data_IF_982992499625
#
_entry.id   IF_982992499625
#
_cell.length_a   1.000
_cell.length_b   1.000
_cell.length_c   1.000
_cell.angle_alpha   90.00
_cell.angle_beta   90.00
_cell.angle_gamma   90.00
#
_symmetry.space_group_name_H-M   'P 1'
#
loop_
_entity.id
_entity.type
_entity.pdbx_description
1 polymer ?
#
# COMPACT_ATOMS: atom_id res chain seq x y z
N UNK A 1 -41.56 -6.33 29.15
CA UNK A 1 -40.39 -5.61 29.10
C UNK A 1 -39.72 -6.23 30.08
N UNK A 2 -38.86 -7.16 29.88
CA UNK A 2 -37.54 -7.38 31.06
C UNK A 2 -36.55 -8.14 30.48
N UNK A 3 -36.35 -8.84 29.38
CA UNK A 3 -35.22 -9.46 28.67
C UNK A 3 -33.69 -8.51 28.74
N UNK A 4 -34.20 -7.30 28.33
CA UNK A 4 -33.10 -6.38 27.85
C UNK A 4 -32.08 -6.07 29.20
N UNK A 5 -32.30 -6.38 30.54
CA UNK A 5 -31.56 -6.29 31.68
C UNK A 5 -30.63 -7.39 32.11
N UNK A 6 -30.84 -8.09 31.46
CA UNK A 6 -29.94 -9.59 32.00
C UNK A 6 -28.58 -9.10 30.72
N UNK A 7 -28.38 -8.88 29.87
CA UNK A 7 -27.37 -8.80 28.65
C UNK A 7 -26.31 -7.81 29.42
N UNK A 8 -26.27 -6.60 29.92
CA UNK A 8 -25.96 -5.56 30.49
C UNK A 8 -25.14 -5.85 31.94
N UNK A 9 -25.70 -6.80 32.86
CA UNK A 9 -25.42 -6.72 34.14
C UNK A 9 -24.02 -7.45 34.33
N UNK A 10 -23.49 -7.20 35.27
CA UNK A 10 -22.23 -7.06 35.90
C UNK A 10 -21.55 -8.62 35.94
N UNK A 11 -22.15 -9.33 35.87
CA UNK A 11 -22.33 -11.17 36.06
C UNK A 11 -22.04 -11.57 34.25
N UNK A 12 -22.82 -10.83 33.87
CA UNK A 12 -22.92 -11.50 32.29
C UNK A 12 -21.54 -11.44 31.96
N UNK A 13 -20.97 -12.30 30.64
CA UNK A 13 -19.71 -12.06 29.75
C UNK A 13 -20.04 -11.22 28.70
N UNK A 14 -20.79 -10.76 28.23
CA UNK A 14 -21.11 -10.63 26.60
C UNK A 14 -21.01 -9.06 26.79
N UNK A 15 -20.85 -7.89 28.11
CA UNK A 15 -20.39 -7.00 27.58
C UNK A 15 -19.00 -6.72 27.71
N UNK A 16 -18.16 -7.63 28.20
CA UNK A 16 -16.68 -7.88 28.06
C UNK A 16 -16.45 -8.59 26.79
N UNK A 17 -17.06 -9.51 26.46
CA UNK A 17 -16.76 -9.65 24.55
C UNK A 17 -17.24 -8.83 24.10
N UNK A 18 -17.67 -8.03 24.20
CA UNK A 18 -18.32 -6.57 23.22
C UNK A 18 -16.87 -5.69 23.34
N UNK A 19 -16.71 -5.03 24.58
CA UNK A 19 -15.21 -4.51 24.34
C UNK A 19 -14.06 -5.11 24.19
N UNK A 20 -13.80 -6.56 24.08
CA UNK A 20 -12.73 -7.62 23.80
C UNK A 20 -13.13 -7.17 22.03
N UNK A 21 -14.28 -7.48 21.68
CA UNK A 21 -14.21 -7.21 20.14
C UNK A 21 -13.60 -5.66 19.43
N UNK A 22 -13.92 -4.80 20.08
CA UNK A 22 -14.22 -3.39 20.11
C UNK A 22 -12.10 -3.33 20.02
N UNK A 23 -12.14 -3.29 20.89
CA UNK A 23 -10.28 -3.69 21.54
C UNK A 23 -9.87 -4.10 19.81
N UNK A 24 -9.96 -5.71 19.72
CA UNK A 24 -9.01 -6.25 19.07
C UNK A 24 -9.22 -5.67 17.62
N UNK A 25 -10.83 -4.85 17.49
CA UNK A 25 -10.90 -4.35 15.66
C UNK A 25 -10.13 -2.96 15.98
N UNK A 26 -9.62 -2.13 16.47
CA UNK A 26 -9.20 -1.18 16.93
C UNK A 26 -7.47 -1.26 16.55
N UNK A 27 -7.07 -2.64 17.63
CA UNK A 27 -5.73 -3.20 17.22
C UNK A 27 -5.45 -3.54 15.64
N UNK A 28 -5.92 -4.41 14.97
CA UNK A 28 -6.39 -4.43 13.70
C UNK A 28 -6.07 -3.25 13.01
N UNK A 29 -6.59 -2.93 12.64
CA UNK A 29 -6.46 -1.91 12.00
C UNK A 29 -5.52 -0.55 12.41
N UNK A 30 -5.19 -0.42 13.43
CA UNK A 30 -3.52 0.05 13.86
C UNK A 30 -2.54 -0.72 13.41
N UNK A 31 -2.10 -2.06 13.55
CA UNK A 31 -1.29 -2.88 12.68
C UNK A 31 -1.50 -3.01 11.30
N UNK A 32 -2.76 -3.15 10.45
CA UNK A 32 -2.36 -2.81 9.18
C UNK A 32 -2.23 -0.94 8.40
N UNK A 33 -2.34 -0.42 9.08
CA UNK A 33 -2.12 0.87 8.73
C UNK A 33 -0.52 1.02 9.06
N UNK A 34 -0.49 0.70 10.37
CA UNK A 34 1.71 0.32 10.36
C UNK A 34 2.03 -0.15 9.34
N UNK A 35 1.86 -1.66 9.04
CA UNK A 35 2.50 -2.36 7.76
C UNK A 35 2.08 -1.61 6.71
N UNK A 36 1.22 -1.07 6.25
CA UNK A 36 0.93 -0.31 4.85
C UNK A 36 2.09 1.16 5.02
N UNK A 37 2.12 1.24 5.98
CA UNK A 37 3.02 2.69 5.85
C UNK A 37 4.64 2.40 5.96
N UNK A 38 4.96 1.31 5.98
CA UNK A 38 6.40 0.54 6.58
C UNK A 38 6.41 0.13 4.88
N UNK A 39 5.39 -0.32 3.69
CA UNK A 39 6.16 -0.49 2.89
C UNK A 39 6.04 0.72 2.02
N UNK A 40 5.35 1.65 1.95
CA UNK A 40 5.23 3.09 1.25
C UNK A 40 6.66 4.18 1.97
N UNK A 41 6.82 3.65 3.06
CA UNK A 41 8.31 4.15 3.30
C UNK A 41 9.26 3.53 3.05
N UNK A 42 9.20 2.87 2.76
CA UNK A 42 10.52 1.17 2.11
C UNK A 42 11.47 2.09 1.13
N UNK A 43 13.03 1.30 1.27
CA UNK A 43 13.97 2.47 0.10
C UNK A 43 13.66 2.23 -1.34
N UNK A 44 12.73 1.23 -1.73
CA UNK A 44 12.52 0.51 -2.81
C UNK A 44 11.15 1.30 -3.20
N UNK A 45 10.36 1.59 -2.38
CA UNK A 45 9.39 2.38 -2.84
C UNK A 45 9.42 3.77 -3.21
N UNK A 46 10.44 4.73 -2.26
CA UNK A 46 11.15 5.90 -2.93
C UNK A 46 11.92 5.64 -4.07
N UNK A 47 12.75 4.72 -4.76
CA UNK A 47 13.48 4.74 -5.62
C UNK A 47 12.69 4.66 -7.28
N UNK A 48 11.76 3.51 -6.65
CA UNK A 48 10.40 3.62 -8.09
C UNK A 48 10.08 5.24 -8.34
N UNK A 49 9.93 5.56 -7.18
CA UNK A 49 8.78 6.86 -7.04
C UNK A 49 9.73 8.39 -7.55
N UNK A 50 11.03 7.81 -7.35
CA UNK A 50 11.74 8.75 -8.09
C UNK A 50 12.64 8.43 -9.55
N UNK A 51 12.44 7.29 -9.95
CA UNK A 51 12.62 7.08 -11.39
C UNK A 51 11.14 7.57 -12.07
N UNK A 52 10.20 7.04 -11.63
CA UNK A 52 8.72 7.55 -11.91
C UNK A 52 8.70 9.53 -12.50
N UNK A 53 9.40 10.35 -11.56
CA UNK A 53 9.27 11.54 -11.25
C UNK A 53 10.39 12.23 -12.67
N UNK A 54 11.21 11.37 -12.80
CA UNK A 54 11.69 11.70 -13.65
C UNK A 54 11.89 10.94 -15.37
N UNK A 55 11.35 10.34 -14.87
CA UNK A 55 11.22 9.30 -16.83
C UNK A 55 10.00 10.23 -17.51
N UNK A 56 10.56 10.51 -18.97
CA UNK A 56 9.91 11.17 -19.90
C UNK A 56 8.47 10.37 -20.01
N UNK A 57 8.57 9.12 -20.11
CA UNK A 57 7.37 8.25 -20.82
C UNK A 57 6.37 8.37 -19.67
N UNK A 58 6.68 8.34 -18.27
CA UNK A 58 5.50 8.94 -16.95
C UNK A 58 5.36 9.89 -16.90
N UNK A 59 5.98 10.68 -17.17
CA UNK A 59 5.41 12.13 -17.30
C UNK A 59 4.75 12.06 -18.68
N UNK A 60 4.92 11.98 -19.58
CA UNK A 60 3.58 12.05 -20.76
C UNK A 60 2.52 11.39 -20.53
N UNK A 61 2.56 10.36 -19.88
CA UNK A 61 1.26 9.46 -19.84
C UNK A 61 0.51 9.95 -17.98
N UNK A 62 1.26 10.54 -17.37
CA UNK A 62 0.50 10.98 -15.57
C UNK A 62 0.75 12.74 -15.81
N UNK A 63 1.70 13.40 -16.58
CA UNK A 63 1.55 14.59 -16.56
C UNK A 63 2.69 14.64 -15.54
N UNK A 64 3.07 16.04 -14.98
CA UNK A 64 3.69 16.65 -13.67
C UNK A 64 3.43 16.24 -12.28
N UNK A 65 4.15 16.30 -11.53
CA UNK A 65 4.11 16.10 -10.41
C UNK A 65 3.85 14.79 -9.62
N UNK A 66 4.19 13.75 -10.38
CA UNK A 66 3.76 12.13 -10.14
C UNK A 66 4.06 11.64 -8.23
N UNK A 67 2.55 11.93 -7.63
CA UNK A 67 3.10 11.54 -6.31
C UNK A 67 1.76 10.31 -6.25
N UNK A 68 2.08 9.53 -5.17
CA UNK A 68 1.52 8.70 -4.14
C UNK A 68 1.04 9.61 -2.91
N UNK A 69 -0.74 9.40 -3.09
CA UNK A 69 -1.23 10.11 -2.26
C UNK A 69 -1.88 8.75 -1.32
N UNK A 70 -1.50 9.11 -0.01
CA UNK A 70 -1.87 7.90 1.28
C UNK A 70 -3.24 7.90 1.63
N UNK A 71 -3.77 9.38 1.59
CA UNK A 71 -5.18 9.26 1.88
C UNK A 71 -6.21 9.00 0.83
N UNK A 72 -5.82 9.03 -0.24
CA UNK A 72 -6.96 8.33 -1.65
C UNK A 72 -6.67 6.95 -1.82
N UNK A 73 -5.41 6.76 -1.69
CA UNK A 73 -4.92 5.15 -2.16
C UNK A 73 -3.68 4.28 -0.95
N UNK A 74 -4.41 4.35 0.35
CA UNK A 74 -4.22 4.26 1.59
C UNK A 74 -3.05 2.47 1.25
N UNK A 75 -3.95 1.80 0.34
CA UNK A 75 -3.44 0.33 0.30
C UNK A 75 -2.26 0.01 -0.59
N UNK A 76 -0.76 -0.15 -0.29
CA UNK A 76 0.87 -0.82 -1.03
C UNK A 76 0.38 -2.25 -0.77
N UNK A 77 -0.19 -3.18 -1.61
CA UNK A 77 -0.12 -4.55 -2.25
C UNK A 77 1.23 -4.86 -2.51
N UNK A 78 1.36 -6.24 -1.87
CA UNK A 78 2.57 -7.23 -2.42
C UNK A 78 3.38 -6.99 -0.97
N UNK A 79 4.39 -6.62 -1.02
CA UNK A 79 5.38 -7.31 0.12
C UNK A 79 6.85 -7.10 -0.37
N UNK A 80 7.46 -5.89 0.60
CA UNK A 80 8.99 -5.87 0.10
C UNK A 80 9.54 -6.19 1.68
N UNK A 81 10.51 -6.98 1.61
CA UNK A 81 11.64 -7.87 1.86
C UNK A 81 12.99 -7.26 1.73
N UNK A 82 13.26 -6.21 2.32
CA UNK A 82 14.71 -5.60 2.36
C UNK A 82 15.79 -6.45 2.34
N UNK A 83 15.91 -7.14 3.83
CA UNK A 83 16.76 -8.24 4.06
C UNK A 83 17.56 -8.89 3.09
N UNK A 84 16.04 -9.92 2.63
CA UNK A 84 16.25 -10.47 1.50
C UNK A 84 16.01 -10.23 0.19
N UNK A 85 16.26 -8.59 -0.11
CA UNK A 85 16.57 -8.25 -1.22
C UNK A 85 15.17 -8.49 -2.19
N UNK A 86 14.12 -9.12 -1.59
CA UNK A 86 13.02 -9.34 -2.54
C UNK A 86 12.04 -8.17 -2.25
N UNK A 87 11.12 -7.94 -3.28
CA UNK A 87 10.17 -6.40 -3.72
C UNK A 87 9.07 -6.97 -4.88
N UNK A 88 8.13 -7.40 -4.55
CA UNK A 88 6.75 -7.31 -5.63
C UNK A 88 5.61 -6.10 -4.37
N UNK A 89 5.42 -5.02 -5.43
CA UNK A 89 4.91 -3.96 -4.58
C UNK A 89 3.80 -3.44 -5.71
N UNK A 90 2.42 -3.08 -5.74
CA UNK A 90 1.93 -2.49 -6.46
C UNK A 90 1.03 -1.62 -5.74
N UNK A 91 1.16 -0.55 -6.64
CA UNK A 91 0.35 0.73 -5.99
C UNK A 91 -0.06 1.90 -6.33
N UNK A 92 -1.15 2.66 -6.51
CA UNK A 92 -1.76 3.30 -7.11
C UNK A 92 -0.87 5.11 -7.33
N UNK A 93 -0.61 5.80 -8.50
CA UNK A 93 0.22 7.22 -8.33
C UNK A 93 -0.90 8.35 -9.07
N UNK A 94 -0.65 9.49 -8.73
CA UNK A 94 -1.58 10.62 -9.23
C UNK A 94 -0.73 11.41 -9.99
N UNK A 95 -1.02 11.95 -11.14
CA UNK A 95 0.17 13.11 -11.85
C UNK A 95 -1.24 14.29 -12.26
N UNK A 96 -0.81 15.35 -12.99
CA UNK A 96 -1.53 16.29 -12.82
C UNK A 96 -2.71 16.04 -14.20
N UNK A 97 -2.31 15.36 -15.11
CA UNK A 97 -3.01 14.02 -16.45
C UNK A 97 -4.14 13.29 -15.57
N UNK A 98 -4.21 12.47 -14.91
CA UNK A 98 -4.58 10.92 -14.36
C UNK A 98 -3.52 10.54 -13.62
N UNK A 99 -4.46 9.50 -13.23
CA UNK A 99 -3.90 8.53 -12.73
C UNK A 99 -3.02 7.16 -12.81
N UNK A 100 -2.54 6.58 -11.89
CA UNK A 100 -2.11 5.02 -12.92
C UNK A 100 -1.79 4.11 -11.71
N UNK A 101 -1.66 2.71 -12.25
CA UNK A 101 -1.21 1.26 -11.46
C UNK A 101 0.14 1.40 -11.56
N UNK A 102 1.13 1.33 -10.67
CA UNK A 102 2.73 0.80 -10.96
C UNK A 102 2.69 -0.91 -10.17
N UNK A 103 2.95 -1.47 -11.07
CA UNK A 103 4.15 -2.96 -10.26
C UNK A 103 5.37 -2.86 -10.35
N UNK A 104 5.87 -3.12 -9.33
CA UNK A 104 7.33 -3.27 -9.20
C UNK A 104 7.67 -4.57 -8.68
N UNK A 105 8.30 -5.56 -9.76
CA UNK A 105 8.69 -7.01 -9.02
C UNK A 105 10.38 -6.68 -9.36
N UNK A 106 11.23 -7.00 -7.94
CA UNK A 106 12.66 -6.97 -8.20
C UNK A 106 13.30 -7.79 -7.34
N UNK A 107 14.68 -8.45 -7.71
CA UNK A 107 15.51 -9.22 -6.73
C UNK A 107 16.73 -8.28 -6.54
N UNK A 108 17.31 -8.62 -5.56
CA UNK A 108 18.59 -8.22 -5.20
C UNK A 108 19.18 -9.73 -5.50
N UNK A 109 20.31 -9.63 -6.24
CA UNK A 109 21.55 -10.35 -6.43
C UNK A 109 22.79 -10.13 -4.91
N UNK A 110 23.97 -10.66 -5.41
CA UNK A 110 24.72 -10.75 -4.09
C UNK A 110 25.25 -8.78 -4.25
N UNK A 111 25.13 -8.13 -5.73
CA UNK A 111 26.15 -7.07 -5.82
C UNK A 111 24.47 -5.71 -5.66
N UNK A 112 23.54 -6.39 -7.07
CA UNK A 112 22.72 -5.51 -7.54
C UNK A 112 21.31 -5.97 -7.79
N UNK A 113 20.44 -4.81 -7.95
CA UNK A 113 19.35 -4.96 -8.31
C UNK A 113 18.85 -5.50 -10.02
N UNK A 114 17.97 -6.49 -10.08
CA UNK A 114 17.87 -7.15 -10.77
C UNK A 114 16.18 -6.78 -10.95
N UNK A 115 15.43 -5.66 -11.67
CA UNK A 115 13.97 -5.43 -12.35
C UNK A 115 13.68 -6.43 -13.28
N UNK A 116 12.71 -7.21 -12.23
CA UNK A 116 11.92 -8.51 -13.22
C UNK A 116 10.73 -7.99 -13.97
N UNK A 117 10.15 -6.98 -13.43
CA UNK A 117 9.00 -6.14 -14.02
C UNK A 117 8.54 -4.74 -13.26
N UNK A 118 8.79 -3.83 -13.92
CA UNK A 118 8.45 -2.46 -13.99
C UNK A 118 7.34 -1.84 -14.82
N UNK A 119 6.44 -1.95 -14.34
CA UNK A 119 5.58 -1.09 -15.35
C UNK A 119 4.48 -0.53 -15.08
N UNK A 120 4.14 0.66 -15.36
CA UNK A 120 3.24 1.85 -15.20
C UNK A 120 2.05 1.50 -15.98
N UNK A 121 0.65 1.38 -15.66
CA UNK A 121 -0.48 1.53 -16.48
C UNK A 121 -1.64 2.78 -16.03
N UNK A 122 -1.86 3.06 -17.11
CA UNK A 122 -2.78 4.28 -17.22
C UNK A 122 -3.99 3.89 -16.91
N UNK A 123 -5.25 4.28 -16.56
CA UNK A 123 -6.38 3.87 -16.53
C UNK A 123 -7.05 4.06 -17.71
N UNK A 124 -6.74 4.79 -18.90
CA UNK A 124 -6.74 4.46 -20.36
C UNK A 124 -6.32 3.54 -20.91
N UNK A 125 -5.88 2.23 -20.74
CA UNK A 125 -5.17 1.38 -20.95
C UNK A 125 -3.38 1.36 -21.89
N UNK A 126 -2.98 2.59 -21.70
CA UNK A 126 -1.48 2.74 -21.70
C UNK A 126 -0.83 2.05 -20.84
N UNK A 127 -0.05 1.47 -21.17
CA UNK A 127 1.33 0.54 -20.48
C UNK A 127 2.79 0.92 -20.84
N UNK A 128 3.50 2.01 -20.06
CA UNK A 128 4.28 1.66 -20.29
C UNK A 128 5.37 0.32 -19.62
N UNK A 129 6.32 -0.32 -20.02
CA UNK A 129 7.68 -0.94 -19.47
C UNK A 129 8.98 -0.62 -19.55
N UNK A 130 9.64 -0.39 -18.19
CA UNK A 130 10.88 -0.48 -17.86
C UNK A 130 11.66 -1.30 -17.93
N UNK A 131 13.37 -1.34 -18.53
CA UNK A 131 13.72 -2.32 -18.36
C UNK A 131 14.34 -3.07 -17.23
#
# INVERSE_FOLDING_TARGET
MSARRRFLSPRSPYPYLGLAAVGLGWWAQTVYGGINSQKAHSGIFKAVMFHLRHDEAAQSLLGDNIHHDPKKHPSVKGNVNMLKGKADIEFLVEGSKGTGVVRFRGVRGEDDWTSQLFTLKSPEGKTVEYP
#
